data_IF_821633984993
#
_entry.id   IF_821633984993
#
_cell.length_a   1.000
_cell.length_b   1.000
_cell.length_c   1.000
_cell.angle_alpha   90.00
_cell.angle_beta   90.00
_cell.angle_gamma   90.00
#
_symmetry.space_group_name_H-M   'P 1'
#
loop_
_entity.id
_entity.type
_entity.pdbx_description
1 polymer ?
#
# COMPACT_ATOMS: atom_id res chain seq x y z
N UNK A 1 13.32 -22.85 5.60
CA UNK A 1 12.37 -21.96 5.43
C UNK A 1 11.00 -22.35 4.37
N UNK A 2 9.84 -22.57 4.74
CA UNK A 2 8.77 -22.99 4.06
C UNK A 2 8.52 -22.09 2.86
N UNK A 3 9.09 -22.00 1.81
CA UNK A 3 8.64 -21.37 0.83
C UNK A 3 6.97 -21.32 0.11
N UNK A 4 5.87 -20.40 0.60
CA UNK A 4 4.83 -20.34 0.78
C UNK A 4 4.23 -20.14 -1.30
N UNK A 5 4.06 -20.99 -1.92
CA UNK A 5 3.56 -20.76 -3.23
C UNK A 5 2.36 -20.08 -3.47
N UNK A 6 2.02 -18.91 -4.63
CA UNK A 6 0.97 -18.12 -4.38
C UNK A 6 -0.12 -19.09 -4.04
N UNK A 7 -0.42 -20.40 -4.89
CA UNK A 7 -1.40 -21.38 -4.92
C UNK A 7 -1.70 -21.54 -3.03
N UNK A 8 -0.54 -21.77 -1.86
CA UNK A 8 -1.15 -22.27 -1.06
C UNK A 8 -1.55 -21.07 -0.12
N UNK A 9 -0.85 -19.94 -0.52
CA UNK A 9 -1.22 -18.83 -0.03
C UNK A 9 -2.72 -18.35 0.16
N UNK A 10 -3.16 -18.54 -1.54
CA UNK A 10 -4.60 -18.22 -1.65
C UNK A 10 -5.47 -19.12 -0.76
N UNK A 11 -5.39 -20.63 -0.96
CA UNK A 11 -5.62 -21.32 0.20
C UNK A 11 -5.69 -21.02 0.82
N UNK A 12 -5.02 -20.64 2.16
CA UNK A 12 -4.71 -20.33 3.20
C UNK A 12 -5.44 -19.20 3.75
N UNK A 13 -5.55 -17.80 2.69
CA UNK A 13 -6.67 -16.98 2.40
C UNK A 13 -7.87 -17.40 2.45
N UNK A 14 -8.14 -18.32 1.67
CA UNK A 14 -10.09 -18.72 1.34
C UNK A 14 -10.06 -19.48 2.55
N UNK A 15 -9.26 -20.30 2.86
CA UNK A 15 -9.46 -21.01 4.86
C UNK A 15 -9.38 -20.49 5.85
N UNK A 16 -9.36 -18.70 5.41
CA UNK A 16 -9.66 -17.87 6.56
C UNK A 16 -8.14 -17.84 7.70
N UNK A 17 -7.44 -18.36 7.37
CA UNK A 17 -6.65 -18.58 8.34
C UNK A 17 -4.68 -17.23 8.00
N UNK A 18 -4.65 -16.92 9.22
CA UNK A 18 -3.78 -15.83 9.08
C UNK A 18 -2.95 -16.36 8.63
N UNK A 19 -2.06 -15.59 7.52
CA UNK A 19 -0.58 -15.49 7.14
C UNK A 19 0.40 -14.54 8.47
N UNK A 20 0.80 -15.40 9.00
CA UNK A 20 1.98 -14.83 10.00
C UNK A 20 3.28 -14.94 10.12
N UNK A 21 4.62 -14.42 10.38
CA UNK A 21 5.51 -14.36 10.16
C UNK A 21 6.37 -15.34 9.35
N UNK A 22 6.17 -14.89 7.85
CA UNK A 22 6.53 -15.64 6.74
C UNK A 22 7.02 -14.82 5.58
N UNK A 23 7.85 -15.64 4.80
CA UNK A 23 8.95 -14.84 4.25
C UNK A 23 8.21 -14.96 2.51
N UNK A 24 7.88 -14.01 1.92
CA UNK A 24 7.56 -13.75 0.85
C UNK A 24 7.78 -12.83 -0.27
N UNK A 25 9.17 -12.62 -0.39
CA UNK A 25 9.84 -11.86 -0.61
C UNK A 25 10.01 -12.12 -2.35
N UNK A 26 9.98 -11.21 -3.34
CA UNK A 26 9.79 -11.63 -4.46
C UNK A 26 8.72 -12.04 -5.16
N UNK A 27 7.59 -12.57 -4.59
CA UNK A 27 7.42 -13.45 -4.86
C UNK A 27 6.14 -13.29 -5.88
N UNK A 28 5.91 -13.60 -7.07
CA UNK A 28 4.75 -13.56 -7.82
C UNK A 28 3.67 -13.74 -7.88
N UNK A 29 2.79 -12.49 -7.27
CA UNK A 29 1.22 -12.42 -7.30
C UNK A 29 0.08 -12.17 -8.27
N UNK A 30 0.78 -11.87 -9.21
CA UNK A 30 0.35 -11.00 -10.18
C UNK A 30 -1.12 -11.55 -10.58
N UNK A 31 -2.16 -10.60 -10.65
CA UNK A 31 -3.67 -11.31 -10.93
C UNK A 31 -4.13 -12.32 -9.76
N UNK A 32 -3.73 -12.70 -8.41
CA UNK A 32 -4.04 -13.50 -7.64
C UNK A 32 -5.11 -12.64 -6.72
N UNK A 33 -5.89 -13.60 -5.98
CA UNK A 33 -6.92 -13.27 -5.82
C UNK A 33 -6.50 -13.45 -4.14
N UNK A 34 -6.27 -12.28 -3.37
CA UNK A 34 -5.70 -12.26 -2.13
C UNK A 34 -7.02 -11.71 -0.79
N UNK A 35 -8.27 -11.18 -1.53
CA UNK A 35 -9.28 -10.47 -0.52
C UNK A 35 -9.74 -10.95 0.05
N UNK A 36 -9.87 -10.50 1.73
CA UNK A 36 -10.05 -10.88 3.03
C UNK A 36 -8.64 -11.69 3.64
N UNK A 37 -7.76 -11.41 2.67
CA UNK A 37 -6.36 -12.13 3.70
C UNK A 37 -6.01 -11.21 5.15
N UNK A 38 -5.47 -11.76 5.54
CA UNK A 38 -4.94 -11.24 6.91
C UNK A 38 -3.50 -11.57 7.26
N UNK A 39 -2.61 -10.38 7.18
CA UNK A 39 -0.99 -10.74 6.98
C UNK A 39 -0.41 -9.82 8.06
N UNK A 40 0.71 -10.54 9.16
CA UNK A 40 0.76 -10.31 10.17
C UNK A 40 2.25 -10.33 10.45
N UNK A 41 3.26 -9.35 10.31
CA UNK A 41 4.70 -9.87 10.57
C UNK A 41 4.99 -10.55 9.17
N UNK A 42 4.68 -10.24 8.11
CA UNK A 42 5.17 -9.97 6.92
C UNK A 42 5.62 -10.08 6.00
N UNK A 43 6.76 -10.48 5.05
CA UNK A 43 8.01 -9.86 4.37
C UNK A 43 7.21 -10.15 2.66
N UNK A 44 7.37 -9.21 2.18
CA UNK A 44 6.82 -8.73 0.78
C UNK A 44 7.78 -8.01 0.21
N UNK A 45 8.79 -8.02 -0.02
CA UNK A 45 10.05 -7.47 -0.67
C UNK A 45 10.54 -7.15 -2.24
N UNK A 46 10.32 -6.21 -3.02
CA UNK A 46 9.77 -6.79 -4.21
C UNK A 46 8.74 -7.46 -4.37
N UNK A 47 8.01 -7.86 -3.95
CA UNK A 47 6.63 -8.76 -4.68
C UNK A 47 6.36 -8.11 -5.53
N UNK A 48 5.39 -9.27 -6.48
CA UNK A 48 4.87 -8.61 -7.75
C UNK A 48 3.09 -9.37 -7.19
N UNK A 49 2.90 -8.20 -6.87
CA UNK A 49 1.13 -7.65 -7.03
C UNK A 49 0.57 -7.21 -7.57
N UNK A 50 1.02 -7.13 -9.26
CA UNK A 50 0.32 -6.25 -10.48
C UNK A 50 -0.90 -6.44 -10.45
N UNK A 51 -2.23 -6.60 -10.07
CA UNK A 51 -3.47 -6.55 -10.97
C UNK A 51 -4.30 -7.47 -9.92
N UNK A 52 -3.17 -7.68 -8.78
CA UNK A 52 -3.91 -8.21 -7.86
C UNK A 52 -5.59 -7.95 -7.23
N UNK A 53 -6.32 -8.53 -6.11
CA UNK A 53 -7.21 -8.45 -6.12
C UNK A 53 -6.99 -7.93 -4.09
N UNK A 54 -6.38 -6.95 -4.06
CA UNK A 54 -6.69 -6.90 -2.41
C UNK A 54 -7.92 -6.50 -1.11
N UNK A 55 -8.88 -6.45 -1.91
CA UNK A 55 -10.49 -5.97 -1.25
C UNK A 55 -10.61 -6.81 -0.11
N UNK A 56 -10.51 -5.31 1.54
CA UNK A 56 -10.94 -5.95 2.20
C UNK A 56 -9.24 -6.78 3.42
N UNK A 57 -7.83 -6.79 2.48
CA UNK A 57 -6.72 -7.57 3.06
C UNK A 57 -6.40 -6.56 4.30
N UNK A 58 -5.53 -6.96 5.30
CA UNK A 58 -5.14 -6.65 6.40
C UNK A 58 -3.82 -6.71 6.50
N UNK A 59 -2.97 -5.87 6.35
CA UNK A 59 -1.29 -5.56 6.47
C UNK A 59 -1.25 -5.31 7.94
N UNK A 60 -0.74 -6.00 8.77
CA UNK A 60 -0.04 -5.42 10.07
C UNK A 60 1.49 -5.73 10.15
N UNK A 61 2.25 -4.60 9.77
CA UNK A 61 3.60 -4.61 10.19
C UNK A 61 4.23 -5.79 9.36
N UNK A 62 3.94 -5.33 7.80
CA UNK A 62 4.17 -6.24 6.94
C UNK A 62 5.45 -4.99 6.29
N UNK A 63 6.32 -5.73 5.60
CA UNK A 63 7.67 -5.19 4.80
C UNK A 63 7.27 -5.46 3.05
N UNK A 64 6.53 -3.98 2.68
CA UNK A 64 5.81 -4.37 1.23
C UNK A 64 7.27 -3.53 0.77
N UNK A 65 8.75 -2.99 1.20
CA UNK A 65 9.07 -1.95 0.29
C UNK A 65 9.92 -2.56 -1.27
N UNK A 66 9.66 -2.17 -2.09
CA UNK A 66 9.79 -2.31 -3.92
C UNK A 66 9.13 -2.55 -4.34
N UNK A 67 7.75 -3.40 -3.45
CA UNK A 67 7.11 -4.25 -4.51
C UNK A 67 6.35 -3.21 -5.66
N UNK A 68 5.31 -4.58 -6.49
CA UNK A 68 4.79 -3.62 -7.48
C UNK A 68 2.92 -4.08 -7.05
N UNK A 69 2.79 -2.87 -7.09
CA UNK A 69 1.06 -2.68 -6.48
C UNK A 69 0.43 -2.19 -8.10
N UNK A 70 0.48 -2.01 -8.97
CA UNK A 70 0.45 -1.18 -10.42
C UNK A 70 -1.27 -2.09 -10.43
N UNK A 71 -2.24 -1.37 -10.72
CA UNK A 71 -3.67 -1.72 -11.29
C UNK A 71 -4.00 -2.71 -10.44
N UNK A 72 -3.39 -3.17 -8.93
CA UNK A 72 -4.15 -3.46 -7.67
C UNK A 72 -5.22 -3.00 -7.33
N UNK A 73 -6.43 -4.04 -6.83
CA UNK A 73 -7.66 -3.62 -6.60
C UNK A 73 -7.70 -3.43 -5.00
N UNK A 74 -7.40 -2.53 -4.68
CA UNK A 74 -7.35 -2.01 -3.20
C UNK A 74 -8.47 -1.42 -2.55
N UNK A 75 -9.75 -2.37 -2.27
CA UNK A 75 -10.89 -1.47 -1.80
C UNK A 75 -11.33 -2.12 -0.35
N UNK A 76 -11.48 -0.87 1.01
CA UNK A 76 -11.42 -1.59 1.96
C UNK A 76 -10.49 -1.97 2.96
N UNK A 77 -8.79 -2.33 1.89
CA UNK A 77 -7.84 -2.31 2.50
C UNK A 77 -7.36 -1.57 3.66
N UNK A 78 -6.79 -2.59 4.61
CA UNK A 78 -5.87 -1.46 5.75
C UNK A 78 -4.68 -2.26 5.98
N UNK A 79 -3.96 -1.34 6.20
CA UNK A 79 -2.22 -1.42 6.37
C UNK A 79 -2.21 -0.67 7.73
N UNK A 80 -0.98 -1.18 8.94
CA UNK A 80 -0.62 -0.76 9.54
C UNK A 80 0.30 -1.25 9.77
N UNK A 81 1.38 0.10 10.65
CA UNK A 81 2.72 -0.03 10.61
C UNK A 81 3.50 -1.02 9.79
N UNK A 82 2.95 -0.48 8.25
CA UNK A 82 3.78 -1.14 7.35
C UNK A 82 4.76 -0.11 6.21
N UNK A 83 6.12 -1.26 6.31
CA UNK A 83 6.66 -0.58 5.03
C UNK A 83 6.90 -0.63 3.86
N UNK A 84 6.38 0.50 2.84
CA UNK A 84 5.89 0.39 1.51
C UNK A 84 7.10 1.40 0.96
N UNK A 85 8.24 1.80 0.88
CA UNK A 85 9.21 2.72 0.50
C UNK A 85 9.26 1.98 -1.04
N UNK A 86 9.17 2.95 -1.65
CA UNK A 86 9.68 2.98 -3.29
C UNK A 86 9.17 1.52 -3.83
N UNK A 87 7.35 1.72 -3.59
CA UNK A 87 6.68 0.73 -4.00
C UNK A 87 6.32 1.56 -5.73
N UNK A 88 5.93 0.68 -6.56
CA UNK A 88 5.28 0.41 -7.69
C UNK A 88 3.22 0.56 -7.09
N UNK A 89 2.85 1.82 -7.13
CA UNK A 89 1.36 1.95 -6.99
C UNK A 89 0.73 2.85 -8.39
N UNK A 90 1.51 2.37 -9.46
CA UNK A 90 0.98 3.27 -10.69
C UNK A 90 0.05 2.61 -11.11
N UNK A 91 -0.93 3.86 -11.73
CA UNK A 91 -2.58 3.28 -12.25
C UNK A 91 -3.53 2.41 -11.12
N UNK A 92 -3.45 2.51 -10.34
CA UNK A 92 -3.98 2.10 -9.00
C UNK A 92 -5.75 3.18 -8.64
N UNK A 93 -6.14 2.39 -8.18
CA UNK A 93 -7.73 2.19 -7.94
C UNK A 93 -7.67 1.96 -6.27
N UNK A 94 -7.42 2.95 -5.28
CA UNK A 94 -7.45 2.70 -4.03
C UNK A 94 -8.75 3.71 -3.52
N UNK A 95 -9.86 2.68 -2.88
CA UNK A 95 -11.03 3.25 -2.47
C UNK A 95 -10.91 2.65 -0.67
N UNK A 96 -11.74 3.54 0.17
CA UNK A 96 -11.83 3.35 1.37
C UNK A 96 -10.30 3.09 2.36
N UNK A 97 -9.81 3.12 1.71
CA UNK A 97 -8.37 1.94 2.54
C UNK A 97 -7.53 3.01 3.28
N UNK A 98 -7.20 2.32 4.33
CA UNK A 98 -6.50 3.20 5.73
C UNK A 98 -4.95 2.67 5.87
N UNK A 99 -4.48 3.57 5.98
CA UNK A 99 -2.64 3.67 6.36
C UNK A 99 -2.35 4.41 7.70
N UNK A 100 -2.66 3.51 8.36
CA UNK A 100 -1.49 4.20 9.95
C UNK A 100 -0.53 3.44 10.40
N UNK A 101 0.41 4.15 10.56
CA UNK A 101 1.82 4.57 10.85
C UNK A 101 2.60 3.64 9.80
N UNK A 102 2.26 4.22 8.31
CA UNK A 102 2.95 3.46 7.35
C UNK A 102 3.81 4.18 6.03
N UNK A 103 5.12 3.91 5.88
CA UNK A 103 5.72 4.52 5.19
C UNK A 103 5.58 4.42 3.71
N UNK A 104 5.75 5.48 2.55
CA UNK A 104 5.06 4.98 1.52
C UNK A 104 6.48 6.18 0.79
N UNK A 105 7.16 6.36 1.30
CA UNK A 105 8.54 7.64 0.59
C UNK A 105 8.65 6.72 -0.47
N UNK A 106 9.09 7.35 -1.56
CA UNK A 106 9.28 7.42 -2.78
C UNK A 106 8.79 6.24 -3.79
N UNK A 107 7.65 6.43 -3.60
CA UNK A 107 6.60 5.33 -3.88
C UNK A 107 6.35 6.01 -4.87
N UNK A 108 5.92 5.46 -6.22
CA UNK A 108 4.93 5.73 -7.63
C UNK A 108 3.64 5.75 -7.42
N UNK A 109 3.08 6.65 -7.76
CA UNK A 109 1.72 6.38 -7.94
C UNK A 109 0.78 7.53 -8.48
N UNK A 110 1.73 7.37 -9.70
CA UNK A 110 1.29 8.04 -11.19
C UNK A 110 -0.04 8.13 -11.15
N UNK A 111 -0.53 8.56 -11.48
CA UNK A 111 -2.51 7.98 -12.32
C UNK A 111 -2.82 7.49 -11.52
N UNK A 112 -2.56 7.56 -9.85
CA UNK A 112 -3.23 6.22 -9.00
C UNK A 112 -4.63 7.66 -8.70
N UNK A 113 -5.84 6.68 -7.87
CA UNK A 113 -6.89 7.47 -7.25
C UNK A 113 -6.79 6.95 -5.81
N UNK A 114 -6.65 8.07 -5.39
CA UNK A 114 -7.18 7.51 -3.58
C UNK A 114 -9.16 8.48 -3.50
N UNK A 115 -9.82 7.39 -3.06
CA UNK A 115 -11.03 7.66 -2.75
C UNK A 115 -11.65 7.54 -1.23
N UNK A 116 -11.99 8.01 -0.71
CA UNK A 116 -12.23 8.31 0.89
C UNK A 116 -11.12 7.38 1.56
N UNK A 117 -9.64 7.27 1.32
CA UNK A 117 -8.79 7.09 1.78
C UNK A 117 -8.09 7.92 3.42
N UNK A 118 -7.64 7.17 4.38
CA UNK A 118 -7.08 7.67 5.40
C UNK A 118 -5.56 7.32 5.35
N UNK A 119 -4.75 8.88 5.77
CA UNK A 119 -3.58 8.17 6.22
C UNK A 119 -3.17 9.36 7.87
N UNK A 120 -3.40 8.09 8.48
CA UNK A 120 -2.98 8.48 9.84
C UNK A 120 -1.49 8.28 10.15
N UNK A 121 -0.76 8.90 10.66
CA UNK A 121 0.86 8.83 11.32
C UNK A 121 1.70 8.25 10.13
N UNK A 122 1.23 8.74 9.22
CA UNK A 122 1.51 7.80 7.58
C UNK A 122 2.82 8.93 6.98
N UNK A 123 4.23 8.70 6.48
CA UNK A 123 5.06 9.47 5.43
C UNK A 123 4.42 9.25 4.16
N UNK A 124 4.37 10.28 3.77
CA UNK A 124 4.34 10.00 1.88
C UNK A 124 5.14 10.53 1.37
N UNK A 125 5.41 10.28 0.00
CA UNK A 125 6.21 10.90 -0.87
C UNK A 125 6.29 12.32 -1.46
N UNK A 126 7.14 13.24 -1.05
CA UNK A 126 7.32 14.57 -1.52
C UNK A 126 6.91 14.80 -2.73
N UNK A 127 5.35 15.86 -2.94
CA UNK A 127 4.55 15.79 -4.61
C UNK A 127 5.78 16.64 -5.33
N UNK A 128 5.13 15.66 -6.51
CA UNK A 128 5.87 16.25 -7.54
C UNK A 128 5.48 17.66 -8.00
N UNK A 129 6.06 18.58 -8.53
CA UNK A 129 5.91 20.22 -8.43
C UNK A 129 4.42 20.63 -9.15
N UNK A 130 3.67 19.71 -10.00
CA UNK A 130 2.56 19.95 -11.24
C UNK A 130 1.72 19.04 -11.10
N UNK A 131 1.10 18.38 -10.24
CA UNK A 131 -0.42 17.83 -9.85
C UNK A 131 -1.54 18.28 -9.41
N UNK A 132 -2.52 18.85 -10.41
CA UNK A 132 -3.46 19.65 -9.71
C UNK A 132 -4.49 18.78 -9.31
N UNK A 133 -4.38 16.82 -9.30
CA UNK A 133 -5.17 16.23 -8.53
C UNK A 133 -5.29 16.02 -6.94
N UNK A 134 -4.42 16.36 -6.09
CA UNK A 134 -3.96 16.33 -4.90
C UNK A 134 -5.34 17.38 -3.83
N UNK A 135 -5.06 18.70 -5.02
CA UNK A 135 -6.37 19.31 -4.32
C UNK A 135 -7.58 18.81 -3.99
N UNK A 136 -8.24 17.52 -4.08
CA UNK A 136 -9.24 16.36 -3.85
C UNK A 136 -9.27 15.76 -2.54
N UNK A 137 -7.93 15.65 -2.09
CA UNK A 137 -7.90 15.09 -0.99
C UNK A 137 -7.48 15.54 0.12
N UNK A 138 -7.60 17.18 0.17
CA UNK A 138 -7.20 17.82 1.16
C UNK A 138 -8.52 18.93 1.90
N UNK A 139 -9.46 18.15 1.94
CA UNK A 139 -11.30 18.95 2.35
C UNK A 139 -11.74 18.77 3.48
N UNK A 140 -10.70 18.15 4.59
CA UNK A 140 -10.89 18.12 5.84
C UNK A 140 -9.84 18.33 7.01
N UNK A 141 -8.48 18.46 6.58
CA UNK A 141 -7.84 18.94 7.37
C UNK A 141 -6.58 19.77 6.76
N UNK A 142 -6.78 20.45 5.56
CA UNK A 142 -5.77 21.28 4.85
C UNK A 142 -5.10 22.57 5.42
N UNK A 143 -4.98 23.10 7.19
CA UNK A 143 -4.45 24.37 7.05
C UNK A 143 -3.15 24.27 7.80
N UNK A 144 -3.23 22.65 7.81
CA UNK A 144 -1.53 22.36 8.53
C UNK A 144 -0.20 22.24 7.28
N UNK A 145 -0.73 21.35 5.99
CA UNK A 145 0.07 20.82 5.54
C UNK A 145 -0.07 22.09 4.25
N UNK A 146 -0.61 23.06 4.80
CA UNK A 146 -0.11 24.72 3.71
C UNK A 146 1.42 25.10 4.67
N UNK A 147 1.59 25.00 5.47
CA UNK A 147 2.20 25.88 6.11
C UNK A 147 3.59 25.12 6.88
N UNK A 148 3.50 23.66 6.20
CA UNK A 148 5.12 23.16 6.52
C UNK A 148 5.70 22.93 4.85
N UNK A 149 5.06 23.42 4.17
CA UNK A 149 5.20 22.89 2.65
C UNK A 149 6.43 24.12 2.58
N UNK A 150 6.23 25.22 2.99
CA UNK A 150 7.21 26.79 2.51
C UNK A 150 8.55 26.46 3.17
N UNK A 151 8.32 25.18 4.13
CA UNK A 151 10.16 25.06 4.50
C UNK A 151 11.00 24.43 4.04
N UNK A 152 10.65 24.03 2.19
CA UNK A 152 11.33 23.14 1.27
C UNK A 152 12.08 23.56 0.68
N UNK A 153 11.88 25.09 0.58
CA UNK A 153 12.20 25.94 -0.58
C UNK A 153 13.30 26.65 -0.39
N UNK A 154 13.84 26.28 0.75
CA UNK A 154 15.33 27.30 1.06
C UNK A 154 16.58 26.61 0.94
N UNK A 155 16.86 25.82 -0.13
CA UNK A 155 18.80 25.92 -0.78
C UNK A 155 18.24 25.21 -2.58
#
# INVERSE_FOLDING_TARGET
MTTLSAAELQQKIKNGEMINACNLDGLELQGCNLSGGIFQDVSLLGANLQAANLHETVFNECLLNGGTLSGARMQQSVFNDCEMTAISACDTLMAQCIFNHCELGNGDFSRSRFDACQFMRSRYPAAPSTSPRWNVLLSSRARWMRRNWSSASAC
#
